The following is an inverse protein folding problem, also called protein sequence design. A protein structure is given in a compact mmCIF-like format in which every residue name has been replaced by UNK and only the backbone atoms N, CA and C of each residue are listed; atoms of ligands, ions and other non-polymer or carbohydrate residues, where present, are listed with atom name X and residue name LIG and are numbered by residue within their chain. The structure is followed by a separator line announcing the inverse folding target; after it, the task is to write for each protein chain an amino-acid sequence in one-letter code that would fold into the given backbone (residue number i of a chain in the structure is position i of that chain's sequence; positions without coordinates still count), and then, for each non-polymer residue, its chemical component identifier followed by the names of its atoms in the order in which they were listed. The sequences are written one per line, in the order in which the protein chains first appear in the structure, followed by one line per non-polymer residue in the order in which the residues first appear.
data_IF_667848999229
#
_entry.id   IF_667848999229
#
_cell.length_a   1.000
_cell.length_b   1.000
_cell.length_c   1.000
_cell.angle_alpha   90.00
_cell.angle_beta   90.00
_cell.angle_gamma   90.00
#
_symmetry.space_group_name_H-M   'P 1'
#
loop_
_entity.id
_entity.type
_entity.pdbx_description
1 polymer ?
#
# COMPACT_ATOMS: atom_id res chain seq x y z
N UNK A 1 39.24 1.98 0.54
CA UNK A 1 37.77 2.56 0.58
C UNK A 1 37.51 1.63 -0.69
N UNK A 2 37.11 0.18 -1.36
CA UNK A 2 36.67 -0.33 -2.51
C UNK A 2 34.86 -0.12 -3.12
N UNK A 3 35.09 0.71 -3.49
CA UNK A 3 33.72 1.22 -4.39
C UNK A 3 32.82 0.15 -4.82
N UNK A 4 31.99 -0.03 -3.82
CA UNK A 4 30.74 -1.44 -4.00
C UNK A 4 30.26 -0.57 -5.35
N UNK A 5 30.66 -1.24 -6.08
CA UNK A 5 29.87 -1.05 -7.38
C UNK A 5 28.48 -1.39 -7.44
N UNK A 6 27.50 -0.65 -7.55
CA UNK A 6 25.85 -0.13 -7.32
C UNK A 6 25.74 -1.50 -8.54
N UNK A 7 24.84 -2.42 -8.49
CA UNK A 7 24.12 -3.03 -9.22
C UNK A 7 23.34 -2.26 -10.44
N UNK A 8 23.36 -3.30 -11.67
CA UNK A 8 22.33 -2.09 -12.69
C UNK A 8 20.89 -2.11 -11.91
N UNK A 9 20.52 -3.03 -11.27
CA UNK A 9 19.30 -3.08 -10.62
C UNK A 9 18.77 -2.25 -9.82
N UNK A 10 19.89 -1.93 -8.46
CA UNK A 10 19.89 -0.80 -7.50
C UNK A 10 19.90 0.87 -8.45
N UNK A 11 20.54 0.48 -9.42
CA UNK A 11 20.71 1.87 -9.95
C UNK A 11 19.22 2.21 -10.41
N UNK A 12 18.65 1.42 -11.23
CA UNK A 12 17.51 1.61 -11.87
C UNK A 12 16.38 1.92 -10.93
N UNK A 13 16.51 1.08 -9.59
CA UNK A 13 15.53 1.21 -8.46
C UNK A 13 15.58 2.64 -7.99
N UNK A 14 16.98 2.98 -7.65
CA UNK A 14 17.03 4.76 -7.19
C UNK A 14 16.67 5.69 -8.14
N UNK A 15 16.82 5.45 -9.78
CA UNK A 15 16.25 6.31 -10.17
C UNK A 15 14.74 6.82 -10.12
N UNK A 16 13.84 5.28 -10.01
CA UNK A 16 12.31 5.77 -10.29
C UNK A 16 11.90 6.00 -8.57
N UNK A 17 13.15 5.60 -7.74
CA UNK A 17 12.48 6.54 -6.28
C UNK A 17 12.34 7.56 -6.61
N UNK A 18 13.91 8.37 -6.98
CA UNK A 18 13.89 10.09 -6.77
C UNK A 18 12.91 10.57 -7.75
N UNK A 19 12.60 9.80 -9.15
CA UNK A 19 11.50 10.48 -9.91
C UNK A 19 10.25 10.45 -9.04
N UNK A 20 9.84 9.19 -8.54
CA UNK A 20 8.32 9.22 -7.76
C UNK A 20 8.29 10.66 -6.60
N UNK A 21 9.48 10.71 -5.50
CA UNK A 21 9.56 11.72 -4.60
C UNK A 21 9.57 12.48 -4.72
N UNK A 22 10.00 13.17 -6.48
CA UNK A 22 9.52 14.88 -6.94
C UNK A 22 8.35 14.58 -6.91
N UNK A 23 7.93 13.55 -7.67
CA UNK A 23 6.27 13.94 -8.17
C UNK A 23 5.52 13.89 -6.56
N UNK A 24 5.91 13.28 -6.01
CA UNK A 24 5.40 13.13 -4.55
C UNK A 24 5.69 14.70 -4.45
N UNK A 25 6.10 15.51 -4.53
CA UNK A 25 6.57 16.70 -3.32
C UNK A 25 6.01 17.55 -4.23
N UNK A 26 6.14 17.51 -5.76
CA UNK A 26 4.90 18.14 -6.42
C UNK A 26 4.19 18.23 -6.40
N UNK A 27 3.38 17.38 -6.06
CA UNK A 27 2.00 17.05 -5.95
C UNK A 27 1.34 17.86 -4.09
N UNK A 28 2.67 17.94 -3.33
CA UNK A 28 2.17 18.30 -1.79
C UNK A 28 2.34 20.02 -2.48
N UNK A 29 3.14 20.55 -2.65
CA UNK A 29 3.79 21.95 -3.01
C UNK A 29 2.66 22.60 -3.96
N UNK A 30 2.02 21.81 -4.90
CA UNK A 30 0.61 22.49 -5.43
C UNK A 30 -0.60 21.56 -4.93
N UNK A 31 -0.41 21.83 -3.42
CA UNK A 31 -1.87 21.21 -2.99
C UNK A 31 -3.00 20.24 -3.80
N UNK A 32 -2.24 19.55 -4.40
CA UNK A 32 -3.14 18.59 -4.79
C UNK A 32 -3.38 17.60 -3.92
N UNK A 33 -3.99 17.78 -3.03
CA UNK A 33 -4.38 16.98 -2.14
C UNK A 33 -6.29 16.17 -2.11
N UNK A 34 -6.40 14.94 -1.45
CA UNK A 34 -7.79 14.66 -1.58
C UNK A 34 -8.68 15.20 -0.42
N UNK A 35 -9.98 14.96 -0.54
CA UNK A 35 -11.07 15.41 0.53
C UNK A 35 -10.19 14.48 1.69
N UNK A 36 -9.90 15.72 3.18
CA UNK A 36 -10.10 15.21 4.67
C UNK A 36 -10.94 13.77 4.91
N UNK A 37 -10.35 13.22 5.43
CA UNK A 37 -11.22 11.81 6.30
C UNK A 37 -12.46 11.70 6.28
N UNK A 38 -13.24 12.48 7.23
CA UNK A 38 -14.20 13.15 7.61
C UNK A 38 -15.37 13.11 6.42
N UNK A 39 -15.02 13.65 5.23
CA UNK A 39 -15.19 14.31 4.13
C UNK A 39 -15.51 13.69 3.06
N UNK A 40 -14.49 12.98 2.46
CA UNK A 40 -13.98 11.64 1.78
C UNK A 40 -14.55 10.86 2.01
N UNK A 41 -14.04 9.53 0.89
CA UNK A 41 -14.49 7.83 0.70
C UNK A 41 -13.47 7.46 1.26
N UNK A 42 -13.99 6.65 2.22
CA UNK A 42 -12.69 5.41 1.97
C UNK A 42 -13.46 3.96 0.97
N UNK A 43 -11.95 3.74 0.07
CA UNK A 43 -12.20 3.03 -0.91
C UNK A 43 -11.72 1.59 -0.68
N UNK A 44 -12.00 0.38 -0.03
CA UNK A 44 -11.31 -0.99 0.45
C UNK A 44 -11.45 -1.63 -1.06
N UNK A 45 -10.18 -2.01 -1.19
CA UNK A 45 -9.85 -2.99 -2.40
C UNK A 45 -9.37 -4.34 -2.39
N UNK A 46 -10.30 -5.04 -2.38
CA UNK A 46 -9.65 -6.67 -2.26
C UNK A 46 -9.71 -7.10 -3.55
N UNK A 47 -8.51 -8.20 -3.03
CA UNK A 47 -8.02 -9.57 -3.74
C UNK A 47 -8.56 -10.25 -4.25
N UNK A 48 -8.90 -10.30 -5.55
CA UNK A 48 -9.71 -11.97 -5.77
C UNK A 48 -8.87 -13.10 -6.34
N UNK A 49 -7.66 -13.10 -5.89
CA UNK A 49 -6.31 -13.93 -6.07
C UNK A 49 -5.66 -14.51 -4.55
N UNK A 50 -6.35 -15.76 -4.36
CA UNK A 50 -5.73 -16.54 -3.69
C UNK A 50 -4.31 -16.99 -3.53
N UNK A 51 -3.55 -17.30 -2.35
CA UNK A 51 -1.98 -17.47 -2.51
C UNK A 51 -2.37 -19.15 -2.57
N UNK A 52 -1.87 -19.58 -3.70
CA UNK A 52 -1.84 -21.17 -4.27
C UNK A 52 -0.85 -21.64 -3.30
N UNK A 53 0.19 -21.38 -2.67
CA UNK A 53 1.37 -21.66 -1.88
C UNK A 53 0.55 -21.83 -0.55
N UNK A 54 -0.63 -21.04 -0.29
CA UNK A 54 -0.67 -21.46 1.22
C UNK A 54 -1.37 -22.78 1.74
N UNK A 55 -1.69 -22.67 2.80
CA UNK A 55 -2.36 -23.92 3.66
C UNK A 55 -3.94 -24.39 3.30
N UNK A 56 -4.85 -22.71 3.60
CA UNK A 56 -6.07 -22.44 3.26
C UNK A 56 -6.55 -22.77 1.82
N UNK A 57 -7.73 -23.33 1.19
CA UNK A 57 -8.09 -23.37 0.20
C UNK A 57 -8.61 -22.11 -0.56
N UNK A 58 -8.65 -21.70 -1.04
CA UNK A 58 -8.84 -20.50 -2.39
C UNK A 58 -10.36 -19.73 -2.06
N UNK A 59 -11.12 -20.87 -1.60
CA UNK A 59 -12.38 -20.66 -1.67
C UNK A 59 -12.60 -20.36 -0.28
N UNK A 60 -11.64 -20.45 0.68
CA UNK A 60 -11.84 -19.84 2.20
C UNK A 60 -10.87 -18.78 2.09
N UNK A 61 -9.84 -18.49 1.74
CA UNK A 61 -8.82 -17.08 1.42
C UNK A 61 -9.69 -16.15 1.02
N UNK A 62 -10.26 -16.21 -0.23
CA UNK A 62 -11.39 -15.24 -1.23
C UNK A 62 -12.17 -14.93 -0.04
N UNK A 63 -13.05 -15.87 0.80
CA UNK A 63 -14.21 -15.62 2.14
C UNK A 63 -13.52 -14.81 3.16
N UNK A 64 -12.34 -14.93 3.17
CA UNK A 64 -12.08 -14.34 4.58
C UNK A 64 -11.74 -12.73 4.38
N UNK A 65 -11.07 -12.74 2.90
CA UNK A 65 -10.66 -11.52 2.26
C UNK A 65 -11.79 -9.96 2.36
N UNK A 66 -13.16 -11.24 1.97
CA UNK A 66 -14.36 -10.32 2.40
C UNK A 66 -15.45 -9.74 3.42
N UNK A 67 -15.33 -11.31 4.21
CA UNK A 67 -15.99 -10.84 5.31
C UNK A 67 -14.61 -9.59 6.32
N UNK A 68 -13.41 -9.60 5.93
CA UNK A 68 -12.45 -8.80 6.37
C UNK A 68 -13.05 -7.49 6.04
N UNK A 69 -13.30 -7.22 4.57
CA UNK A 69 -13.89 -6.02 4.20
C UNK A 69 -14.87 -5.41 4.88
N UNK A 70 -16.30 -6.41 4.45
CA UNK A 70 -17.39 -5.80 5.31
C UNK A 70 -17.06 -5.56 7.26
N UNK A 71 -16.19 -6.33 7.86
CA UNK A 71 -15.82 -5.88 9.30
C UNK A 71 -15.05 -4.20 8.88
N UNK A 72 -14.54 -4.22 8.24
CA UNK A 72 -13.59 -2.56 8.01
C UNK A 72 -14.67 -1.74 7.68
N UNK A 73 -15.74 -2.04 6.75
CA UNK A 73 -16.35 -1.19 6.17
C UNK A 73 -17.25 -0.65 7.36
N UNK A 74 -17.77 -1.81 7.95
CA UNK A 74 -18.56 -1.25 9.49
C UNK A 74 -17.83 -0.30 10.62
N UNK A 75 -16.48 -0.60 10.58
CA UNK A 75 -15.68 0.47 11.46
C UNK A 75 -15.50 1.51 11.41
N UNK A 76 -14.86 1.84 9.86
CA UNK A 76 -14.69 2.96 9.37
C UNK A 76 -16.17 4.24 8.53
N UNK A 77 -17.03 3.22 8.90
CA UNK A 77 -18.40 3.77 8.40
C UNK A 77 -18.45 4.96 9.18
N UNK A 78 -17.91 5.18 10.57
CA UNK A 78 -17.91 6.42 11.79
C UNK A 78 -16.83 7.34 11.32
N UNK A 79 -15.76 7.05 10.44
CA UNK A 79 -14.64 7.79 10.10
C UNK A 79 -14.93 8.52 8.96
N UNK A 80 -15.16 7.81 8.05
CA UNK A 80 -15.17 8.19 6.35
C UNK A 80 -16.64 9.06 6.35
N UNK A 81 -16.85 9.67 4.97
CA UNK A 81 -18.10 10.33 4.49
C UNK A 81 -18.65 9.32 4.05
N UNK A 82 -18.12 8.15 4.04
CA UNK A 82 -18.93 7.09 2.74
C UNK A 82 -17.88 6.27 2.60
N UNK A 83 -17.90 4.70 3.03
CA UNK A 83 -16.69 3.20 2.65
C UNK A 83 -17.57 2.72 1.33
N UNK A 84 -17.05 2.65 -0.04
CA UNK A 84 -16.65 1.67 -0.59
C UNK A 84 -15.81 -0.01 -0.83
N UNK A 85 -16.65 -1.03 -1.36
CA UNK A 85 -15.93 -2.01 -1.13
C UNK A 85 -15.79 -2.44 -2.49
N UNK A 86 -14.70 -3.08 -3.11
CA UNK A 86 -14.40 -3.35 -4.58
C UNK A 86 -13.80 -4.80 -4.30
N UNK A 87 -15.02 -5.42 -4.41
CA UNK A 87 -14.58 -6.79 -4.19
C UNK A 87 -13.72 -8.07 -5.61
N UNK A 88 -13.65 -7.42 -6.61
CA UNK A 88 -12.64 -7.61 -7.22
C UNK A 88 -12.47 -6.76 -8.48
N UNK A 89 -10.94 -6.08 -7.64
CA UNK A 89 -10.55 -4.80 -8.02
C UNK A 89 -9.85 -5.15 -9.28
N UNK A 90 -10.43 -4.59 -10.84
CA UNK A 90 -9.01 -4.57 -11.24
C UNK A 90 -8.21 -3.30 -10.86
N UNK A 91 -7.29 -3.01 -12.08
CA UNK A 91 -6.37 -2.41 -12.31
C UNK A 91 -6.97 -0.82 -12.67
N UNK A 92 -8.27 -0.50 -13.20
CA UNK A 92 -9.42 0.63 -13.51
C UNK A 92 -9.70 0.83 -12.58
N UNK A 93 -10.39 0.15 -11.63
CA UNK A 93 -10.81 0.67 -10.67
C UNK A 93 -9.86 1.14 -9.27
N UNK A 94 -9.07 0.68 -9.02
CA UNK A 94 -7.95 1.12 -8.60
C UNK A 94 -7.17 2.22 -9.04
N UNK A 95 -6.98 2.66 -10.08
CA UNK A 95 -6.41 3.61 -11.05
C UNK A 95 -7.06 4.79 -10.54
N UNK A 96 -8.31 4.76 -10.76
CA UNK A 96 -9.69 5.35 -10.39
C UNK A 96 -10.04 6.09 -8.84
N UNK A 97 -10.06 5.30 -8.30
CA UNK A 97 -9.86 5.38 -7.01
C UNK A 97 -8.49 6.15 -6.59
N UNK A 98 -7.31 6.06 -6.98
CA UNK A 98 -6.02 6.49 -6.16
C UNK A 98 -6.01 8.12 -6.98
N UNK A 99 -7.02 8.53 -8.20
CA UNK A 99 -6.81 9.56 -9.02
C UNK A 99 -7.97 10.32 -8.77
N UNK A 100 -9.09 9.71 -7.98
CA UNK A 100 -10.00 10.47 -7.46
C UNK A 100 -10.08 11.16 -6.26
N UNK A 101 -10.17 12.82 -6.40
CA UNK A 101 -10.08 13.79 -5.08
C UNK A 101 -10.88 13.24 -4.13
N UNK A 102 -12.17 12.90 -4.01
CA UNK A 102 -13.68 12.50 -2.90
C UNK A 102 -12.82 11.19 -2.79
N UNK A 103 -11.72 10.50 -2.90
CA UNK A 103 -11.24 9.18 -2.45
C UNK A 103 -10.22 9.72 -1.12
N UNK A 104 -10.44 9.89 -0.30
CA UNK A 104 -9.51 10.29 1.54
C UNK A 104 -8.63 9.93 2.04
N UNK A 105 -9.28 7.52 1.27
CA UNK A 105 -8.16 6.61 2.18
C UNK A 105 -8.68 5.43 1.25
N UNK A 106 -7.71 4.62 1.26
CA UNK A 106 -7.78 3.28 0.75
C UNK A 106 -7.15 2.31 1.72
N UNK A 107 -7.92 1.42 1.47
CA UNK A 107 -7.35 -0.01 2.15
C UNK A 107 -7.34 -0.94 1.04
N UNK A 108 -6.11 -1.92 1.41
CA UNK A 108 -6.11 -3.52 0.38
C UNK A 108 -5.86 -4.46 0.58
N UNK A 109 -6.90 -5.22 0.14
CA UNK A 109 -7.21 -6.48 1.37
C UNK A 109 -7.11 -7.77 0.54
N UNK A 110 -5.74 -8.95 0.80
CA UNK A 110 -5.62 -10.41 0.08
C UNK A 110 -4.67 -10.42 -0.58
N UNK A 111 -4.20 -10.83 -1.22
CA UNK A 111 -3.05 -11.50 -1.85
C UNK A 111 -2.19 -10.42 -2.18
N UNK A 112 -0.67 -9.88 -1.73
CA UNK A 112 0.20 -9.02 -2.24
C UNK A 112 1.26 -8.68 -0.92
N UNK A 113 2.36 -8.13 -1.26
CA UNK A 113 3.01 -7.79 0.05
C UNK A 113 3.35 -6.32 0.38
N UNK A 114 4.04 -6.00 0.72
CA UNK A 114 4.27 -4.14 0.80
C UNK A 114 4.67 -3.27 -0.10
N UNK A 115 5.50 -4.54 -1.19
CA UNK A 115 6.05 -3.63 -2.41
C UNK A 115 4.47 -3.51 -3.78
N UNK A 116 4.09 -4.81 -3.53
CA UNK A 116 2.69 -5.27 -4.67
C UNK A 116 1.45 -5.52 -3.87
N UNK A 117 0.30 -5.10 -4.75
CA UNK A 117 -0.78 -6.08 -4.56
C UNK A 117 -1.54 -6.77 -5.41
N UNK A 118 -2.00 -7.94 -5.46
CA UNK A 118 -2.58 -8.80 -6.63
C UNK A 118 -3.93 -8.13 -7.11
N UNK A 119 -4.55 -8.07 -8.11
CA UNK A 119 -6.05 -7.54 -8.98
C UNK A 119 -6.35 -8.81 -9.51
N UNK A 120 -7.47 -8.61 -9.39
CA UNK A 120 -8.48 -9.28 -10.23
C UNK A 120 -7.36 -9.62 -11.96
N UNK A 121 -7.28 -10.89 -13.09
CA UNK A 121 -6.54 -11.05 -13.52
C UNK A 121 -5.54 -11.61 -13.73
N UNK A 122 -4.94 -11.65 -12.93
CA UNK A 122 -3.72 -11.91 -12.89
C UNK A 122 -2.48 -10.67 -12.93
N UNK A 123 -3.25 -9.42 -12.63
CA UNK A 123 -2.34 -8.22 -12.34
C UNK A 123 -2.26 -8.30 -11.05
N UNK A 124 -1.01 -7.13 -11.22
CA UNK A 124 -0.26 -6.53 -9.88
C UNK A 124 -0.14 -4.62 -9.74
N UNK A 125 -0.36 -4.27 -8.53
CA UNK A 125 0.26 -2.74 -8.54
C UNK A 125 1.09 -2.92 -7.42
N UNK A 126 2.67 -2.57 -8.51
CA UNK A 126 3.69 -1.86 -7.65
C UNK A 126 3.55 -0.59 -7.43
N UNK A 127 4.14 0.14 -6.76
CA UNK A 127 4.52 1.18 -5.87
C UNK A 127 4.77 2.65 -7.45
N UNK A 128 5.71 2.23 -8.31
CA UNK A 128 6.40 2.84 -9.32
C UNK A 128 4.65 3.02 -10.27
N UNK A 129 3.63 2.36 -10.18
CA UNK A 129 1.92 2.02 -11.08
C UNK A 129 1.35 3.43 -10.21
N UNK A 130 1.33 2.66 -8.57
CA UNK A 130 0.85 4.10 -7.54
C UNK A 130 1.08 5.28 -7.93
N UNK A 131 1.91 5.44 -7.54
CA UNK A 131 3.21 7.01 -8.01
C UNK A 131 2.88 7.74 -9.14
N UNK A 132 2.01 6.76 -10.69
CA UNK A 132 1.60 7.24 -11.22
C UNK A 132 0.15 7.61 -11.73
N UNK A 133 -0.53 6.80 -10.77
CA UNK A 133 -2.03 6.60 -11.01
C UNK A 133 -2.40 7.57 -10.19
N UNK A 134 -1.85 7.86 -8.59
CA UNK A 134 -2.26 9.09 -7.99
C UNK A 134 -2.16 10.21 -7.85
N UNK A 135 -3.35 10.89 -8.78
CA UNK A 135 -2.86 12.04 -9.07
C UNK A 135 -3.54 13.31 -7.81
N UNK A 136 -4.22 13.12 -6.73
CA UNK A 136 -4.43 13.25 -5.70
C UNK A 136 -4.20 12.72 -4.28
N UNK A 137 -3.25 12.97 -3.60
CA UNK A 137 -2.67 12.69 -2.23
C UNK A 137 -3.83 12.53 -1.18
N UNK A 138 -3.68 10.99 -0.55
CA UNK A 138 -4.58 10.54 0.19
C UNK A 138 -4.40 11.48 1.50
N UNK A 139 -5.46 12.28 1.81
CA UNK A 139 -5.40 13.02 3.26
C UNK A 139 -6.12 11.53 4.44
N UNK A 140 -6.57 10.98 4.56
CA UNK A 140 -6.90 9.76 4.93
C UNK A 140 -5.66 8.60 5.30
N UNK A 141 -6.04 7.32 5.48
CA UNK A 141 -4.99 6.24 5.47
C UNK A 141 -5.15 5.73 4.59
N UNK A 142 -3.60 5.03 4.58
CA UNK A 142 -3.71 3.82 2.89
C UNK A 142 -3.25 2.49 4.03
N UNK A 143 -4.25 1.17 4.12
CA UNK A 143 -3.69 0.38 5.01
C UNK A 143 -3.43 -0.96 3.97
N UNK A 144 -2.55 -1.24 4.34
CA UNK A 144 -2.29 -2.70 3.35
C UNK A 144 -2.57 -4.44 4.49
N UNK A 145 -3.67 -4.32 4.22
CA UNK A 145 -4.19 -6.27 4.98
C UNK A 145 -3.72 -6.77 3.80
N UNK A 146 -2.52 -7.50 3.59
CA UNK A 146 -1.95 -8.17 2.58
C UNK A 146 -1.19 -9.76 3.39
N UNK A 147 -1.40 -10.97 2.35
CA UNK A 147 -1.10 -11.98 3.27
C UNK A 147 0.23 -12.41 2.74
N UNK A 148 0.91 -11.88 1.55
CA UNK A 148 2.16 -12.32 1.20
C UNK A 148 3.39 -12.45 2.25
N UNK A 149 4.23 -13.36 1.92
CA UNK A 149 5.70 -13.20 2.63
C UNK A 149 7.04 -12.23 2.01
N UNK A 150 7.49 -11.75 2.68
CA UNK A 150 8.37 -10.54 2.10
C UNK A 150 9.92 -11.37 2.68
N UNK A 151 10.48 -11.42 1.48
CA UNK A 151 12.19 -10.86 1.20
C UNK A 151 12.29 -10.05 0.00
N UNK A 152 12.16 -9.40 -0.32
CA UNK A 152 12.66 -8.23 -1.52
C UNK A 152 13.59 -6.97 -1.21
N UNK A 153 14.79 -7.29 -0.70
CA UNK A 153 15.80 -5.99 -1.16
C UNK A 153 15.34 -4.87 -1.96
N UNK A 154 14.82 -4.00 -1.55
CA UNK A 154 14.57 -2.66 -2.58
C UNK A 154 12.86 -2.75 -2.74
N UNK A 155 12.00 -2.99 -1.49
CA UNK A 155 10.47 -2.21 -2.20
C UNK A 155 10.10 -1.40 -1.14
N UNK A 156 9.35 -0.51 -1.73
CA UNK A 156 8.60 0.63 -0.77
C UNK A 156 7.38 0.02 -0.50
N UNK A 157 6.68 0.56 0.41
CA UNK A 157 5.07 0.80 0.19
C UNK A 157 4.23 1.08 -0.25
N UNK A 158 3.18 0.23 -1.01
CA UNK A 158 2.05 1.01 -2.21
C UNK A 158 1.64 2.05 -2.10
N UNK A 159 1.34 2.39 -0.64
CA UNK A 159 0.77 3.66 -0.36
C UNK A 159 1.49 4.72 0.27
N UNK A 160 2.89 4.78 0.32
CA UNK A 160 4.28 5.68 0.42
C UNK A 160 3.64 7.09 -0.10
N UNK A 161 3.35 6.94 -1.80
CA UNK A 161 3.27 7.84 -2.18
C UNK A 161 1.70 8.20 -2.99
N UNK A 162 1.41 7.77 -2.36
CA UNK A 162 -0.24 7.32 -2.28
C UNK A 162 -1.02 9.05 -0.97
N UNK A 163 -0.15 8.93 -0.31
CA UNK A 163 -1.01 9.61 0.80
C UNK A 163 0.04 10.82 0.98
N UNK A 164 -1.02 11.62 1.46
CA UNK A 164 -0.47 13.20 1.86
C UNK A 164 0.74 13.65 3.03
N UNK A 165 0.37 12.30 4.28
CA UNK A 165 1.41 12.13 5.34
C UNK A 165 1.56 10.39 5.06
N UNK A 166 2.74 10.60 5.37
CA UNK A 166 3.61 8.90 5.14
C UNK A 166 3.43 7.96 6.40
N UNK A 167 2.96 8.84 7.31
CA UNK A 167 2.75 8.18 8.21
C UNK A 167 0.97 7.46 8.49
N UNK A 168 0.47 7.85 7.63
CA UNK A 168 -0.74 7.63 7.46
C UNK A 168 -0.91 6.09 6.72
N UNK A 169 0.43 5.62 6.33
CA UNK A 169 0.56 4.28 5.73
C UNK A 169 0.38 3.28 6.87
N UNK A 170 -0.64 1.99 7.41
CA UNK A 170 -0.40 1.27 7.87
C UNK A 170 -0.29 0.10 6.90
N UNK A 171 0.69 -0.72 7.69
CA UNK A 171 1.15 -1.77 6.61
C UNK A 171 2.24 -3.10 7.72
N UNK A 172 2.14 -4.23 7.43
CA UNK A 172 3.01 -5.28 8.12
C UNK A 172 4.26 -5.47 7.81
N UNK A 173 5.15 -4.69 8.24
CA UNK A 173 6.60 -4.63 7.93
C UNK A 173 7.30 -5.91 8.63
N UNK A 174 7.74 -6.38 7.56
CA UNK A 174 8.66 -7.49 7.73
C UNK A 174 8.62 -9.02 8.92
N UNK A 175 7.12 -8.77 8.13
CA UNK A 175 5.82 -10.13 8.93
C UNK A 175 4.97 -10.38 7.79
N UNK A 176 4.75 -12.13 7.82
CA UNK A 176 3.64 -12.61 7.17
C UNK A 176 2.17 -12.58 8.17
N UNK A 177 1.43 -11.98 6.72
CA UNK A 177 0.05 -12.53 7.66
C UNK A 177 -0.60 -13.76 7.61
N UNK A 178 -1.73 -14.01 7.70
CA UNK A 178 -2.15 -15.01 8.16
C UNK A 178 -3.40 -14.77 7.24
N UNK A 179 -3.61 -16.00 5.86
CA UNK A 179 -4.94 -15.66 4.87
C UNK A 179 -6.39 -15.81 5.63
N UNK A 180 -6.28 -16.54 6.50
CA UNK A 180 -7.47 -16.26 7.47
C UNK A 180 -7.75 -15.45 8.38
N UNK A 181 -7.07 -15.42 9.52
CA UNK A 181 -7.19 -14.17 10.42
C UNK A 181 -5.57 -13.29 10.53
N UNK A 182 -5.86 -12.19 10.09
CA UNK A 182 -5.07 -11.30 10.33
C UNK A 182 -4.93 -10.79 11.73
N UNK A 183 -3.39 -11.08 12.46
CA UNK A 183 -3.03 -10.37 13.68
C UNK A 183 -2.89 -8.79 13.15
N UNK A 184 -3.62 -8.66 14.00
CA UNK A 184 -3.58 -6.89 13.90
C UNK A 184 -2.64 -5.90 14.76
N UNK A 185 -2.24 -6.35 15.67
CA UNK A 185 -0.87 -6.02 16.14
C UNK A 185 0.31 -6.03 15.35
N UNK A 186 0.29 -6.68 14.00
CA UNK A 186 1.46 -6.41 12.61
C UNK A 186 1.20 -5.04 12.43
N UNK A 187 0.37 -4.50 12.65
CA UNK A 187 -0.22 -3.21 11.58
C UNK A 187 0.15 -2.00 12.54
N UNK A 188 1.62 -1.59 11.84
CA UNK A 188 1.89 -0.48 12.45
C UNK A 188 1.94 0.87 11.13
N UNK A 189 2.66 2.24 12.10
CA UNK A 189 2.64 2.99 11.12
C UNK A 189 4.31 2.82 10.50
N UNK A 190 4.47 2.98 9.43
CA UNK A 190 5.47 2.18 8.59
C UNK A 190 6.70 4.09 9.07
N UNK A 191 6.40 5.08 9.75
CA UNK A 191 7.45 5.87 9.90
C UNK A 191 6.72 6.91 10.47
N UNK A 192 8.16 7.70 11.20
CA UNK A 192 7.74 8.60 12.58
C UNK A 192 8.57 10.12 12.23
N UNK A 193 8.86 10.56 11.11
CA UNK A 193 9.30 12.10 10.83
C UNK A 193 9.13 12.19 9.01
N UNK A 194 8.57 13.61 9.57
CA UNK A 194 9.06 14.21 8.17
C UNK A 194 8.34 14.08 7.04
N UNK A 195 8.54 14.70 5.63
CA UNK A 195 8.90 13.83 4.51
C UNK A 195 9.96 12.74 3.90
N UNK A 196 9.60 11.82 3.93
CA UNK A 196 10.68 10.92 3.67
C UNK A 196 11.75 11.02 2.71
N UNK A 197 13.03 10.86 2.53
CA UNK A 197 13.84 10.96 1.51
C UNK A 197 14.34 9.74 0.81
N UNK A 198 15.31 9.65 -0.06
CA UNK A 198 15.65 8.54 -0.42
C UNK A 198 16.20 7.61 0.56
N UNK A 199 17.09 8.28 1.34
CA UNK A 199 18.00 7.16 2.25
C UNK A 199 17.02 7.02 3.39
N UNK A 200 15.95 7.53 3.95
CA UNK A 200 14.91 7.11 4.83
C UNK A 200 14.08 6.12 4.22
N UNK A 201 13.85 6.18 3.09
CA UNK A 201 13.54 5.07 3.01
C UNK A 201 14.09 3.68 2.42
N UNK A 202 15.45 3.98 1.83
CA UNK A 202 16.14 2.58 1.83
C UNK A 202 16.68 2.53 3.59
N UNK A 203 17.02 2.77 4.19
CA UNK A 203 17.32 2.38 5.40
C UNK A 203 16.37 1.87 6.33
N UNK A 204 15.03 2.45 6.19
CA UNK A 204 13.88 1.83 6.25
C UNK A 204 13.97 0.13 6.00
N UNK A 205 14.20 -0.07 4.64
CA UNK A 205 14.43 -1.47 4.28
C UNK A 205 15.64 -2.02 4.26
N UNK A 206 16.73 -1.68 5.20
CA UNK A 206 17.82 -1.85 5.45
C UNK A 206 17.67 -2.32 7.27
N UNK A 207 16.87 -1.66 7.83
CA UNK A 207 16.93 -1.81 9.40
C UNK A 207 16.13 -2.81 9.66
N UNK A 208 14.74 -3.38 9.05
CA UNK A 208 14.10 -4.80 8.43
C UNK A 208 14.73 -5.78 8.35
N UNK A 209 15.74 -5.55 8.23
CA UNK A 209 16.73 -6.65 7.68
C UNK A 209 17.84 -7.46 7.85
N UNK A 210 18.00 -6.47 8.88
CA UNK A 210 19.41 -6.52 9.89
C UNK A 210 19.25 -7.55 11.12
N UNK A 211 17.79 -8.22 11.73
CA UNK A 211 17.46 -8.40 12.60
C UNK A 211 16.36 -10.23 11.97
N UNK A 212 16.74 -10.63 11.81
CA UNK A 212 16.60 -12.10 11.00
C UNK A 212 17.71 -13.15 10.70
#
# INVERSE_FOLDING_TARGET
MEKIKTSRSERRYKNTLERIQKEYVRKLDEDKLSLPKKLGKLSIIVSNMPDHRGEATAADQIRAFHNEADELAEYYSREYGAVNIYRKATEMEMGFELSNPDVAGLITIGHGNIGDFWLEGGNHMGWEKVAKLTKFLKQGEFIQRTCGNFPYLNSVPLGTFAVADQRNLIAPTGRVIDDIKPDESLFGPVYGKGRNDINDITDLIAKHYILA
#
